data_IF_148250806409
#
_entry.id   IF_148250806409
#
_cell.length_a   1.000
_cell.length_b   1.000
_cell.length_c   1.000
_cell.angle_alpha   90.00
_cell.angle_beta   90.00
_cell.angle_gamma   90.00
#
_symmetry.space_group_name_H-M   'P 1'
#
loop_
_entity.id
_entity.type
_entity.pdbx_description
1 polymer ?
#
# COMPACT_ATOMS: atom_id res chain seq x y z
N UNK A 1 -19.21 21.45 58.19
CA UNK A 1 -17.90 20.67 58.53
C UNK A 1 -17.83 19.31 58.29
N UNK A 2 -17.07 19.08 56.80
CA UNK A 2 -16.02 17.31 56.67
C UNK A 2 -16.82 16.94 55.33
N UNK A 3 -16.46 17.11 54.58
CA UNK A 3 -15.88 16.82 53.72
C UNK A 3 -15.01 15.34 54.25
N UNK A 4 -15.25 13.93 53.00
CA UNK A 4 -14.50 12.95 52.73
C UNK A 4 -14.86 11.84 51.28
N UNK A 5 -14.40 13.26 50.08
CA UNK A 5 -13.86 12.58 49.58
C UNK A 5 -14.13 11.12 48.50
N UNK A 6 -14.46 11.30 47.60
CA UNK A 6 -14.54 9.95 46.04
C UNK A 6 -13.49 10.16 45.72
N UNK A 7 -12.78 8.88 45.45
CA UNK A 7 -11.48 8.72 44.78
C UNK A 7 -11.85 9.31 43.10
N UNK A 8 -11.30 10.16 42.56
CA UNK A 8 -11.36 10.43 41.40
C UNK A 8 -10.53 9.61 40.10
N UNK A 9 -11.38 8.93 39.44
CA UNK A 9 -11.06 7.67 38.62
C UNK A 9 -10.28 8.78 37.74
N UNK A 10 -8.90 7.74 37.15
CA UNK A 10 -7.67 9.09 36.50
C UNK A 10 -8.47 8.20 35.26
N UNK A 11 -7.79 9.39 34.11
CA UNK A 11 -7.83 8.99 32.76
C UNK A 11 -7.56 8.38 31.90
N UNK A 12 -8.26 6.94 31.47
CA UNK A 12 -7.93 6.26 30.05
C UNK A 12 -7.17 6.53 29.23
N UNK A 13 -5.74 6.67 29.71
CA UNK A 13 -4.69 6.60 28.11
C UNK A 13 -4.58 5.66 27.49
N UNK A 14 -5.36 5.51 26.42
CA UNK A 14 -4.57 4.44 25.31
C UNK A 14 -4.01 3.16 25.38
N UNK A 15 -4.23 2.09 25.34
CA UNK A 15 -3.62 1.05 25.06
C UNK A 15 -3.97 0.99 23.45
N UNK A 16 -3.29 1.24 22.64
CA UNK A 16 -3.24 1.37 21.12
C UNK A 16 -1.90 0.41 20.73
N UNK A 17 -2.32 -1.12 21.50
CA UNK A 17 -1.30 -2.20 21.35
C UNK A 17 -2.07 -3.47 20.92
N UNK A 18 -2.83 -3.57 19.37
CA UNK A 18 -3.50 -4.22 19.09
C UNK A 18 -3.49 -4.79 17.43
N UNK A 19 -2.31 -4.43 17.13
CA UNK A 19 -1.66 -4.74 15.45
C UNK A 19 -0.68 -5.43 15.55
N UNK A 20 -0.25 -5.89 16.40
CA UNK A 20 1.38 -6.67 16.32
C UNK A 20 1.27 -8.01 16.49
N UNK A 21 0.67 -9.25 15.43
CA UNK A 21 0.54 -10.32 15.52
C UNK A 21 -0.06 -10.72 13.95
N UNK A 22 0.28 -10.51 12.76
CA UNK A 22 0.70 -11.42 11.78
C UNK A 22 1.02 -10.64 10.34
N UNK A 23 2.43 -10.61 10.76
CA UNK A 23 3.19 -10.21 9.25
C UNK A 23 4.31 -10.56 9.90
N UNK A 24 5.26 -12.05 10.23
CA UNK A 24 6.40 -12.42 10.55
C UNK A 24 7.04 -13.64 9.67
N UNK A 25 7.13 -13.54 8.22
CA UNK A 25 7.79 -13.91 7.68
C UNK A 25 8.10 -12.98 5.96
N UNK A 26 9.19 -12.78 5.78
CA UNK A 26 10.15 -11.78 4.99
C UNK A 26 10.43 -10.09 5.45
N UNK A 27 11.33 -10.24 6.56
CA UNK A 27 11.93 -9.23 7.13
C UNK A 27 13.26 -8.76 6.61
N UNK A 28 13.46 -9.10 5.69
CA UNK A 28 15.05 -8.83 5.19
C UNK A 28 14.86 -7.27 4.52
N UNK A 29 14.35 -6.00 4.94
CA UNK A 29 14.71 -4.83 4.29
C UNK A 29 14.27 -3.73 5.73
N UNK A 30 14.98 -3.85 6.72
CA UNK A 30 15.05 -2.84 8.08
C UNK A 30 14.90 -1.37 8.15
N UNK A 31 15.47 -0.97 7.15
CA UNK A 31 16.00 0.65 7.45
C UNK A 31 14.97 1.76 7.06
N UNK A 32 14.75 1.40 6.06
CA UNK A 32 13.33 1.89 5.38
C UNK A 32 12.26 2.28 6.35
N UNK A 33 11.89 0.67 6.71
CA UNK A 33 10.57 0.56 7.53
C UNK A 33 10.76 1.38 9.12
N UNK A 34 11.99 1.22 9.53
CA UNK A 34 12.38 1.67 10.64
C UNK A 34 12.13 3.78 10.83
N UNK A 35 12.40 4.12 9.85
CA UNK A 35 13.04 5.70 9.35
C UNK A 35 11.48 5.97 9.33
N UNK A 36 10.66 5.51 8.36
CA UNK A 36 8.89 5.85 8.27
C UNK A 36 8.27 5.13 9.71
N UNK A 37 8.24 4.49 10.01
CA UNK A 37 7.74 4.39 12.04
C UNK A 37 8.35 5.19 12.65
N UNK A 38 10.18 5.76 13.05
CA UNK A 38 9.86 7.52 13.62
C UNK A 38 10.08 8.17 13.74
N UNK A 39 9.42 8.53 11.76
CA UNK A 39 8.72 9.50 11.51
C UNK A 39 6.98 10.04 12.17
N UNK A 40 6.66 8.87 12.23
CA UNK A 40 5.23 8.33 12.42
C UNK A 40 5.36 8.36 13.60
N UNK A 41 5.88 8.32 14.68
CA UNK A 41 5.61 8.20 16.29
C UNK A 41 6.06 9.56 16.03
N UNK A 42 7.17 10.48 15.97
CA UNK A 42 7.30 11.94 15.64
C UNK A 42 6.00 12.85 15.11
N UNK A 43 5.60 12.38 14.56
CA UNK A 43 4.52 12.91 13.96
C UNK A 43 3.27 12.84 14.83
N UNK A 44 3.04 12.12 15.38
CA UNK A 44 1.73 11.45 16.40
C UNK A 44 1.67 12.41 17.56
N UNK A 45 3.48 13.06 17.71
CA UNK A 45 3.04 14.10 18.94
C UNK A 45 3.02 15.39 18.03
N UNK A 46 2.66 15.67 17.14
CA UNK A 46 2.56 17.24 16.38
C UNK A 46 0.57 17.43 17.16
N UNK A 47 0.69 18.68 17.58
CA UNK A 47 -0.10 19.62 17.89
C UNK A 47 -1.43 19.07 17.13
N UNK A 48 -2.96 18.77 17.03
CA UNK A 48 -4.07 18.54 16.09
C UNK A 48 -3.85 19.82 14.78
N UNK A 49 -3.80 20.80 15.26
CA UNK A 49 -3.31 21.95 14.58
C UNK A 49 -2.23 21.98 13.38
N UNK A 50 -1.03 21.55 13.82
CA UNK A 50 -0.24 21.27 12.76
C UNK A 50 -0.20 20.06 11.86
N UNK A 51 -0.93 18.93 12.51
CA UNK A 51 -1.27 17.67 12.14
C UNK A 51 -2.09 17.83 10.81
N UNK A 52 -2.86 18.92 11.25
CA UNK A 52 -4.35 19.30 10.35
C UNK A 52 -3.85 20.00 8.80
N UNK A 53 -3.25 21.14 9.23
CA UNK A 53 -2.49 21.44 8.01
C UNK A 53 -1.38 20.78 6.98
N UNK A 54 -0.77 20.13 8.01
CA UNK A 54 -0.19 18.95 6.99
C UNK A 54 -0.37 18.15 6.23
N UNK A 55 -1.90 17.36 6.83
CA UNK A 55 -2.58 16.25 5.99
C UNK A 55 -3.82 16.90 4.73
N UNK A 56 -3.87 18.36 5.23
CA UNK A 56 -4.95 19.21 4.33
C UNK A 56 -3.87 19.46 2.74
N UNK A 57 -2.55 19.96 3.33
CA UNK A 57 -1.89 20.12 2.20
C UNK A 57 -1.07 19.01 1.43
N UNK A 58 -1.08 17.46 1.64
CA UNK A 58 -1.34 16.89 1.25
C UNK A 58 -2.55 16.22 0.39
N UNK A 59 -3.41 16.40 1.11
CA UNK A 59 -4.50 15.84 0.51
C UNK A 59 -4.99 16.90 -0.83
N UNK A 60 -4.61 18.36 -0.89
CA UNK A 60 -4.79 19.15 -1.28
C UNK A 60 -4.12 19.28 -2.77
N UNK A 61 -2.50 18.52 -2.81
CA UNK A 61 -1.75 18.35 -3.67
C UNK A 61 -2.25 16.75 -4.61
N UNK A 62 -3.03 16.20 -3.66
CA UNK A 62 -3.42 14.78 -4.20
C UNK A 62 -5.01 14.83 -5.03
N UNK A 63 -5.88 15.96 -4.54
CA UNK A 63 -6.73 15.64 -5.41
C UNK A 63 -6.64 16.42 -6.73
N UNK A 64 -7.76 16.64 -7.68
CA UNK A 64 -7.54 17.30 -8.80
C UNK A 64 -8.34 18.94 -8.81
N UNK A 65 -7.82 19.34 -9.63
CA UNK A 65 -8.19 20.84 -9.77
C UNK A 65 -10.08 20.75 -9.86
N UNK A 66 -10.87 19.85 -10.37
CA UNK A 66 -11.78 19.41 -9.99
C UNK A 66 -12.57 19.16 -9.38
N UNK A 67 -12.18 18.08 -8.63
CA UNK A 67 -12.22 17.86 -7.24
C UNK A 67 -12.11 18.77 -6.40
N UNK A 68 -10.92 19.77 -6.61
CA UNK A 68 -10.83 20.61 -5.15
C UNK A 68 -12.69 21.70 -5.79
N UNK A 69 -12.79 22.52 -6.56
CA UNK A 69 -13.45 23.06 -7.30
C UNK A 69 -15.66 22.38 -6.57
N UNK A 70 -15.16 21.19 -6.84
CA UNK A 70 -16.21 20.75 -6.48
C UNK A 70 -16.63 20.22 -4.89
N UNK A 71 -15.78 20.36 -3.93
CA UNK A 71 -15.47 20.05 -2.83
C UNK A 71 -15.46 21.90 -2.37
N UNK A 72 -15.45 22.62 -2.57
CA UNK A 72 -15.08 24.29 -1.88
C UNK A 72 -16.24 24.69 -1.14
N UNK A 73 -17.34 24.73 -2.30
CA UNK A 73 -18.85 24.88 -1.90
C UNK A 73 -19.15 24.74 -0.07
N UNK A 74 -18.48 23.29 0.48
CA UNK A 74 -19.08 22.78 1.48
C UNK A 74 -17.72 23.49 2.66
N UNK A 75 -16.64 23.59 2.06
CA UNK A 75 -16.22 24.57 3.27
C UNK A 75 -16.22 25.98 3.21
N UNK A 76 -16.67 26.34 2.26
CA UNK A 76 -16.94 27.87 2.27
C UNK A 76 -15.52 28.50 1.74
N UNK A 77 -14.86 27.51 0.85
CA UNK A 77 -13.69 28.36 0.46
C UNK A 77 -14.00 29.20 -1.41
N UNK A 78 -12.80 30.11 -1.42
CA UNK A 78 -12.87 30.48 -2.54
C UNK A 78 -11.98 29.57 -4.06
N UNK A 79 -11.89 29.97 -4.63
CA UNK A 79 -11.15 29.06 -6.11
C UNK A 79 -9.61 29.41 -5.76
N UNK A 80 -8.64 29.92 -4.67
CA UNK A 80 -7.25 29.88 -4.51
C UNK A 80 -7.24 28.45 -3.34
N UNK A 81 -6.56 28.02 -3.65
CA UNK A 81 -5.43 26.74 -3.30
C UNK A 81 -5.00 26.95 -2.11
N UNK A 82 -4.43 28.32 -1.41
CA UNK A 82 -4.05 27.89 -0.15
C UNK A 82 -5.29 28.45 0.80
N UNK A 83 -6.49 29.57 0.55
CA UNK A 83 -7.76 29.13 0.85
C UNK A 83 -8.45 27.96 1.44
N UNK A 84 -8.28 26.81 -0.12
CA UNK A 84 -9.09 25.89 0.29
C UNK A 84 -7.79 25.12 1.22
N UNK A 85 -6.61 24.87 1.47
CA UNK A 85 -5.80 24.29 2.29
C UNK A 85 -6.03 25.09 3.64
N UNK A 86 -6.19 26.55 3.77
CA UNK A 86 -6.64 26.69 5.62
C UNK A 86 -8.53 26.09 5.81
N UNK A 87 -8.92 26.42 4.65
CA UNK A 87 -10.54 25.91 5.10
C UNK A 87 -10.44 23.79 5.39
N UNK A 88 -9.91 23.17 5.13
CA UNK A 88 -9.50 22.18 4.92
C UNK A 88 -9.22 21.76 6.27
N UNK A 89 -8.43 22.27 6.47
CA UNK A 89 -7.09 22.26 7.68
C UNK A 89 -7.96 22.55 8.91
N UNK A 90 -8.93 23.56 8.94
CA UNK A 90 -9.96 24.11 9.67
C UNK A 90 -10.82 22.67 10.55
N UNK A 91 -11.50 22.29 8.96
CA UNK A 91 -12.02 21.13 9.20
C UNK A 91 -11.68 20.08 9.83
N UNK A 92 -9.98 19.51 9.64
CA UNK A 92 -9.89 18.35 9.81
C UNK A 92 -9.14 18.44 11.31
N UNK A 93 -9.17 19.66 11.83
CA UNK A 93 -8.92 19.87 13.18
C UNK A 93 -9.72 20.05 14.19
N UNK A 94 -10.91 20.54 13.90
CA UNK A 94 -12.35 20.09 14.41
C UNK A 94 -12.55 18.80 14.80
N UNK A 95 -12.08 17.81 13.86
CA UNK A 95 -12.54 16.35 14.08
C UNK A 95 -11.51 15.86 14.69
N UNK A 96 -10.43 16.16 14.82
CA UNK A 96 -8.89 15.83 15.67
C UNK A 96 -9.10 16.71 17.37
N UNK A 97 -9.91 17.32 17.45
CA UNK A 97 -10.41 18.14 18.58
C UNK A 97 -11.42 17.66 19.37
N UNK A 98 -12.25 17.54 18.41
CA UNK A 98 -14.08 17.37 19.10
C UNK A 98 -14.10 15.99 18.98
N UNK A 99 -13.44 15.14 17.72
CA UNK A 99 -13.94 13.96 17.07
C UNK A 99 -14.95 13.93 16.10
N UNK A 100 -15.14 12.95 15.36
CA UNK A 100 -15.53 12.75 14.05
C UNK A 100 -17.35 12.18 14.33
N UNK A 101 -18.65 13.66 14.33
CA UNK A 101 -19.74 12.78 13.92
C UNK A 101 -20.08 11.37 13.47
N UNK A 102 -20.30 10.67 13.78
CA UNK A 102 -21.13 9.64 13.48
C UNK A 102 -22.06 10.29 12.49
N UNK A 103 -21.92 9.66 10.96
CA UNK A 103 -22.91 10.20 9.72
C UNK A 103 -23.40 8.52 9.63
N UNK A 104 -24.73 8.74 9.39
CA UNK A 104 -25.80 7.55 8.84
C UNK A 104 -25.21 7.23 7.22
N UNK A 105 -24.97 5.72 7.01
CA UNK A 105 -24.61 5.38 6.22
C UNK A 105 -22.91 5.08 5.63
N UNK A 106 -22.13 6.18 6.36
CA UNK A 106 -20.80 6.16 5.67
C UNK A 106 -20.44 5.20 6.03
N UNK A 107 -19.82 4.42 6.44
CA UNK A 107 -19.49 3.32 6.32
C UNK A 107 -20.16 2.39 5.36
N UNK A 108 -21.54 2.12 4.98
CA UNK A 108 -21.89 1.45 4.36
C UNK A 108 -21.75 2.29 2.70
N UNK A 109 -22.28 3.16 2.54
CA UNK A 109 -21.77 3.71 1.33
C UNK A 109 -20.44 3.82 0.59
N UNK A 110 -19.08 4.13 1.93
CA UNK A 110 -17.49 3.57 1.46
C UNK A 110 -17.66 2.31 0.82
N UNK A 111 -18.51 1.32 1.96
CA UNK A 111 -18.07 0.11 1.30
C UNK A 111 -18.44 -0.58 0.17
N UNK A 112 -19.75 0.21 -0.46
CA UNK A 112 -20.45 0.61 -1.89
C UNK A 112 -19.66 1.37 -2.86
N UNK A 113 -18.69 2.15 -2.45
CA UNK A 113 -17.87 3.01 -2.58
C UNK A 113 -16.58 2.45 -3.26
N UNK A 114 -16.07 1.64 -2.24
CA UNK A 114 -14.74 0.50 -2.18
C UNK A 114 -15.41 -0.96 -3.61
N UNK A 115 -16.18 -1.54 -3.24
CA UNK A 115 -16.74 -2.69 -4.28
C UNK A 115 -16.89 -2.34 -5.79
N UNK A 116 -17.11 -0.83 -5.87
CA UNK A 116 -17.41 -0.22 -7.44
C UNK A 116 -15.95 0.18 -7.84
N UNK A 117 -15.62 0.38 -6.94
CA UNK A 117 -13.78 1.03 -7.70
C UNK A 117 -12.75 -0.24 -7.69
N UNK A 118 -13.35 -1.56 -7.39
CA UNK A 118 -12.27 -2.85 -7.44
C UNK A 118 -12.25 -2.71 -8.96
N UNK A 119 -11.02 -2.26 -9.42
CA UNK A 119 -10.56 -2.73 -10.75
C UNK A 119 -10.62 -4.34 -10.91
N UNK A 120 -11.59 -4.93 -10.81
CA UNK A 120 -11.19 -6.20 -11.03
C UNK A 120 -11.00 -6.95 -12.36
N UNK A 121 -10.99 -6.54 -13.69
CA UNK A 121 -10.35 -6.89 -14.82
C UNK A 121 -8.73 -6.49 -14.51
N UNK A 122 -8.73 -5.50 -14.72
CA UNK A 122 -7.36 -4.96 -14.57
C UNK A 122 -6.36 -5.88 -13.57
N UNK A 123 -7.02 -6.18 -12.30
CA UNK A 123 -6.70 -7.02 -11.36
C UNK A 123 -6.16 -8.75 -12.08
N UNK A 124 -6.87 -8.83 -12.65
CA UNK A 124 -7.21 -10.42 -13.33
C UNK A 124 -5.96 -10.08 -14.70
N UNK A 125 -6.25 -9.12 -14.97
CA UNK A 125 -4.94 -8.90 -16.13
C UNK A 125 -3.45 -8.78 -15.37
N UNK A 126 -3.02 -7.88 -14.31
CA UNK A 126 -2.02 -8.17 -13.61
C UNK A 126 -1.95 -9.76 -13.10
N UNK A 127 -2.50 -10.17 -12.15
CA UNK A 127 -2.61 -11.69 -12.01
C UNK A 127 -1.77 -12.42 -13.34
N UNK A 128 -2.65 -12.65 -14.81
CA UNK A 128 -2.40 -13.31 -15.89
C UNK A 128 -1.04 -12.83 -16.25
N UNK A 129 -0.43 -11.81 -16.23
CA UNK A 129 0.60 -10.78 -16.75
C UNK A 129 1.90 -11.36 -15.62
N UNK A 130 1.45 -11.78 -14.24
CA UNK A 130 2.29 -11.76 -13.42
C UNK A 130 2.58 -13.41 -13.74
N UNK A 131 0.99 -14.14 -13.80
CA UNK A 131 1.64 -16.02 -14.24
C UNK A 131 2.46 -15.92 -15.52
N UNK A 132 2.09 -15.32 -16.57
CA UNK A 132 3.48 -15.03 -17.94
C UNK A 132 4.76 -14.51 -17.57
N UNK A 133 4.89 -13.79 -16.64
CA UNK A 133 6.48 -13.56 -16.29
C UNK A 133 6.91 -15.43 -15.40
N UNK A 134 6.30 -15.66 -14.71
CA UNK A 134 6.48 -17.31 -13.80
C UNK A 134 6.38 -17.89 -15.22
N UNK A 135 5.74 -18.13 -16.21
CA UNK A 135 5.78 -18.84 -17.25
C UNK A 135 7.17 -18.71 -17.80
N UNK A 136 7.36 -17.42 -18.37
CA UNK A 136 8.71 -17.63 -19.14
C UNK A 136 9.56 -17.74 -18.29
N UNK A 137 9.76 -17.19 -16.88
CA UNK A 137 10.93 -17.92 -15.67
C UNK A 137 11.17 -19.51 -16.03
N UNK A 138 10.45 -20.33 -15.85
CA UNK A 138 9.71 -21.46 -15.67
C UNK A 138 10.65 -21.90 -17.24
N UNK A 139 10.03 -22.02 -18.24
CA UNK A 139 10.85 -22.12 -19.48
C UNK A 139 12.17 -21.65 -19.85
N UNK A 140 12.83 -20.47 -18.89
CA UNK A 140 14.27 -20.20 -19.20
C UNK A 140 15.21 -21.21 -18.04
N UNK A 141 14.69 -21.47 -17.18
CA UNK A 141 15.33 -23.00 -16.22
C UNK A 141 15.28 -23.78 -16.98
N UNK A 142 13.99 -24.92 -17.50
CA UNK A 142 14.18 -25.72 -17.91
C UNK A 142 14.76 -25.46 -19.30
N UNK A 143 15.46 -24.36 -20.04
CA UNK A 143 16.05 -24.49 -21.19
C UNK A 143 17.15 -24.63 -21.05
N UNK A 144 17.58 -23.92 -19.93
CA UNK A 144 19.58 -23.82 -19.58
C UNK A 144 19.51 -25.56 -19.17
N UNK A 145 18.38 -26.05 -18.73
CA UNK A 145 19.02 -27.45 -18.00
C UNK A 145 18.92 -28.58 -19.19
N UNK A 146 18.44 -28.19 -20.54
CA UNK A 146 18.51 -28.87 -21.05
C UNK A 146 18.99 -29.12 -22.37
N UNK A 147 20.15 -27.68 -22.25
CA UNK A 147 21.90 -27.43 -22.81
C UNK A 147 22.47 -27.71 -22.63
N UNK A 148 22.42 -28.97 -20.88
CA UNK A 148 23.75 -29.33 -21.01
C UNK A 148 25.57 -29.25 -21.02
N UNK A 149 25.72 -28.68 -21.66
CA UNK A 149 26.92 -28.40 -22.05
C UNK A 149 27.42 -26.99 -22.78
N UNK A 150 27.94 -25.34 -21.94
CA UNK A 150 28.89 -24.82 -22.09
C UNK A 150 28.79 -23.55 -21.18
N UNK A 151 29.73 -23.48 -20.37
CA UNK A 151 29.56 -22.39 -19.36
C UNK A 151 30.16 -21.04 -20.44
N UNK A 152 28.82 -20.44 -20.34
CA UNK A 152 29.33 -18.82 -20.81
C UNK A 152 28.17 -18.60 -22.82
N UNK A 153 27.74 -17.75 -22.21
CA UNK A 153 26.49 -17.22 -23.50
C UNK A 153 25.19 -17.95 -23.79
N UNK A 154 24.29 -17.27 -22.96
CA UNK A 154 22.89 -17.61 -22.98
C UNK A 154 22.30 -17.35 -24.56
N UNK A 155 21.87 -18.64 -25.16
CA UNK A 155 21.38 -18.72 -26.58
C UNK A 155 20.66 -17.23 -26.89
N UNK A 156 19.57 -17.36 -28.13
CA UNK A 156 19.06 -16.43 -28.62
C UNK A 156 17.95 -16.70 -27.82
N UNK A 157 16.98 -17.80 -27.66
CA UNK A 157 15.91 -18.24 -27.32
C UNK A 157 15.98 -17.94 -25.63
N UNK A 158 16.91 -18.09 -24.97
CA UNK A 158 17.13 -17.77 -23.21
C UNK A 158 16.53 -16.03 -23.71
N UNK A 159 17.85 -15.29 -24.25
CA UNK A 159 17.81 -13.97 -24.45
C UNK A 159 16.08 -13.87 -24.77
N UNK A 160 15.29 -14.03 -25.52
CA UNK A 160 14.04 -14.00 -25.64
C UNK A 160 13.08 -14.45 -24.53
N UNK A 161 13.58 -15.37 -23.97
CA UNK A 161 12.48 -16.06 -22.68
C UNK A 161 12.58 -14.75 -21.70
N UNK A 162 13.84 -14.48 -21.26
CA UNK A 162 14.25 -13.38 -20.60
C UNK A 162 13.70 -11.99 -20.42
N UNK A 163 14.04 -11.69 -21.75
CA UNK A 163 13.17 -10.76 -22.14
C UNK A 163 11.32 -10.45 -21.87
N UNK A 164 10.89 -12.00 -22.38
CA UNK A 164 9.36 -12.41 -21.77
C UNK A 164 9.82 -11.52 -20.40
N UNK A 165 10.13 -12.19 -19.50
CA UNK A 165 9.70 -12.20 -18.33
C UNK A 165 9.74 -10.83 -17.91
N UNK A 166 11.23 -9.70 -18.30
CA UNK A 166 10.82 -7.94 -18.13
C UNK A 166 9.98 -7.84 -18.39
N UNK A 167 9.26 -7.97 -19.88
CA UNK A 167 8.22 -7.29 -20.37
C UNK A 167 7.02 -7.42 -20.12
N UNK A 168 6.75 -9.10 -19.10
CA UNK A 168 5.07 -9.31 -18.51
C UNK A 168 5.18 -8.54 -17.23
N UNK A 169 6.77 -9.02 -16.73
CA UNK A 169 7.03 -8.28 -15.25
C UNK A 169 6.72 -6.86 -14.61
N UNK A 170 7.18 -5.46 -16.01
CA UNK A 170 7.13 -3.99 -16.88
C UNK A 170 5.65 -4.18 -16.65
N UNK A 171 5.02 -4.58 -17.64
CA UNK A 171 3.28 -4.60 -18.24
C UNK A 171 2.53 -4.71 -16.45
N UNK A 172 2.88 -5.98 -16.21
CA UNK A 172 2.38 -6.15 -14.89
C UNK A 172 1.96 -5.06 -13.74
N UNK A 173 3.52 -4.22 -13.64
CA UNK A 173 4.03 -3.46 -12.87
C UNK A 173 2.58 -1.97 -13.29
N UNK A 174 2.79 -2.06 -14.61
CA UNK A 174 2.31 -0.77 -15.56
C UNK A 174 0.51 -0.62 -15.24
N UNK A 175 0.07 -1.70 -15.26
CA UNK A 175 -1.46 -2.02 -15.10
C UNK A 175 -1.69 -1.83 -13.39
N UNK A 176 -0.73 -2.76 -12.85
CA UNK A 176 -1.16 -2.70 -11.35
C UNK A 176 -1.27 -1.58 -10.64
N UNK A 177 -0.57 -0.25 -11.52
CA UNK A 177 -0.26 0.82 -11.29
C UNK A 177 -1.40 2.05 -11.49
N UNK A 178 -2.23 1.27 -12.73
CA UNK A 178 -3.34 2.24 -13.39
C UNK A 178 -4.04 1.64 -12.58
N UNK A 179 -4.89 0.26 -12.22
CA UNK A 179 -5.54 -0.38 -11.50
C UNK A 179 -5.84 0.40 -9.92
N UNK A 180 -4.59 0.87 -9.03
CA UNK A 180 -4.50 1.11 -7.55
C UNK A 180 -4.74 2.79 -8.01
N UNK A 181 -4.35 3.35 -9.15
CA UNK A 181 -4.49 5.26 -9.55
C UNK A 181 -6.20 5.51 -9.66
N UNK A 182 -6.76 4.55 -10.22
CA UNK A 182 -8.21 4.33 -10.59
C UNK A 182 -8.72 4.17 -9.54
N UNK A 183 -8.86 3.08 -8.71
CA UNK A 183 -9.35 2.79 -7.33
C UNK A 183 -8.97 4.18 -6.70
N UNK A 184 -8.06 4.29 -6.22
CA UNK A 184 -7.69 6.02 -5.06
C UNK A 184 -8.91 7.47 -5.91
N UNK A 185 -8.75 7.47 -7.36
CA UNK A 185 -9.38 8.28 -7.76
C UNK A 185 -10.93 8.49 -7.33
N UNK A 186 -11.47 7.16 -7.61
CA UNK A 186 -13.23 6.68 -7.30
C UNK A 186 -13.16 7.19 -6.03
N UNK A 187 -12.10 6.30 -5.15
CA UNK A 187 -12.51 6.72 -3.69
C UNK A 187 -12.33 8.34 -3.34
N UNK A 188 -11.15 8.58 -3.70
CA UNK A 188 -11.89 10.85 -3.49
C UNK A 188 -12.52 11.06 -4.37
N UNK A 189 -12.85 10.58 -5.03
CA UNK A 189 -14.20 11.26 -6.08
C UNK A 189 -14.89 11.12 -5.11
N UNK A 190 -15.75 10.04 -4.28
CA UNK A 190 -16.82 9.99 -3.25
C UNK A 190 -16.34 10.64 -2.08
N UNK A 191 -15.25 10.67 -1.21
CA UNK A 191 -15.29 11.47 -0.54
C UNK A 191 -15.65 13.01 -0.88
N UNK A 192 -14.63 13.77 -1.78
CA UNK A 192 -15.31 14.91 -2.65
C UNK A 192 -17.07 15.62 -2.63
N UNK A 193 -17.39 14.42 -3.13
CA UNK A 193 -19.15 14.37 -2.77
C UNK A 193 -19.75 14.34 -1.44
N UNK A 194 -18.97 14.23 -0.56
CA UNK A 194 -19.83 14.51 0.68
C UNK A 194 -19.27 15.10 1.76
N UNK A 195 -20.57 16.52 2.30
CA UNK A 195 -19.34 17.15 3.38
C UNK A 195 -19.04 17.30 4.52
N UNK A 196 -17.71 17.21 4.65
CA UNK A 196 -17.50 16.89 5.74
C UNK A 196 -16.28 15.69 5.82
N UNK A 197 -16.54 15.05 4.70
CA UNK A 197 -15.73 13.66 4.21
C UNK A 197 -14.44 13.83 4.19
N UNK A 198 -13.82 14.73 3.80
CA UNK A 198 -12.24 14.85 3.78
C UNK A 198 -11.33 15.28 5.11
N UNK A 199 -12.11 15.94 5.79
CA UNK A 199 -11.84 16.23 7.40
C UNK A 199 -12.00 14.70 8.21
N UNK A 200 -13.10 14.65 8.05
CA UNK A 200 -13.16 12.77 8.83
C UNK A 200 -12.19 11.71 8.37
N UNK A 201 -11.57 11.48 6.65
CA UNK A 201 -11.41 10.48 6.23
C UNK A 201 -11.96 9.83 5.83
N UNK A 202 -11.43 9.04 4.78
CA UNK A 202 -11.85 7.84 4.06
C UNK A 202 -11.95 6.47 4.77
N UNK A 203 -13.44 5.72 5.61
CA UNK A 203 -13.96 4.82 6.39
C UNK A 203 -13.27 3.72 5.11
N UNK A 204 -12.08 3.22 4.88
CA UNK A 204 -11.67 1.91 4.25
C UNK A 204 -11.06 0.94 5.20
N UNK A 205 -11.73 -0.49 4.83
CA UNK A 205 -11.22 -1.35 5.46
C UNK A 205 -9.66 -2.09 5.27
N UNK A 206 -9.05 -1.44 3.45
CA UNK A 206 -7.96 -1.53 3.53
C UNK A 206 -7.21 -0.13 3.54
N UNK A 207 -6.49 0.10 3.54
CA UNK A 207 -5.62 1.53 3.16
C UNK A 207 -5.93 1.45 1.55
N UNK A 208 -5.72 3.37 0.75
CA UNK A 208 -6.46 3.20 0.00
C UNK A 208 -4.85 3.20 -0.89
N UNK A 209 -3.63 2.45 -0.69
CA UNK A 209 -2.37 2.59 -0.98
C UNK A 209 -2.27 0.89 -0.91
N UNK A 210 -3.10 0.59 -0.86
CA UNK A 210 -2.78 -1.56 -0.81
C UNK A 210 -1.77 -1.48 -2.10
N UNK A 211 -0.37 -2.00 -1.73
CA UNK A 211 0.36 -2.17 -3.03
C UNK A 211 0.23 -2.91 -3.96
N UNK A 212 -0.40 -3.36 -4.87
CA UNK A 212 -0.21 -3.97 -6.08
C UNK A 212 0.89 -4.80 -6.41
N UNK A 213 0.83 -6.06 -6.43
CA UNK A 213 2.10 -7.54 -6.42
C UNK A 213 2.59 -6.99 -7.89
N UNK A 214 2.64 -7.10 -8.87
CA UNK A 214 3.04 -6.29 -9.94
C UNK A 214 4.59 -4.77 -9.36
N UNK A 215 3.64 -3.91 -9.04
CA UNK A 215 4.55 -2.30 -8.69
C UNK A 215 5.55 -2.86 -7.43
N UNK A 216 5.18 -3.78 -6.42
CA UNK A 216 5.57 -4.33 -5.43
C UNK A 216 6.85 -5.04 -5.97
N UNK A 217 6.47 -5.73 -6.84
CA UNK A 217 7.50 -7.04 -7.10
C UNK A 217 9.02 -6.17 -7.96
N UNK A 218 8.60 -5.64 -8.84
CA UNK A 218 9.08 -4.53 -9.90
C UNK A 218 9.92 -3.59 -9.00
N UNK A 219 9.49 -2.62 -8.16
CA UNK A 219 10.17 -1.89 -7.24
C UNK A 219 10.90 -2.36 -6.11
N UNK A 220 11.25 -3.76 -5.72
CA UNK A 220 11.75 -4.59 -5.05
C UNK A 220 13.14 -5.24 -5.92
N UNK A 221 12.64 -5.72 -6.72
CA UNK A 221 13.55 -6.50 -7.30
C UNK A 221 14.57 -5.86 -8.32
N UNK A 222 13.83 -4.86 -9.15
CA UNK A 222 14.70 -4.44 -9.66
C UNK A 222 15.85 -3.40 -9.71
N UNK A 223 16.03 -2.74 -8.24
CA UNK A 223 17.45 -2.44 -8.02
C UNK A 223 18.74 -3.26 -7.30
N UNK A 224 17.94 -4.57 -6.80
CA UNK A 224 18.62 -5.94 -6.21
C UNK A 224 19.47 -6.16 -7.91
N UNK A 225 18.48 -6.08 -8.96
CA UNK A 225 19.34 -6.89 -10.24
C UNK A 225 19.85 -6.19 -10.44
N UNK A 226 19.80 -4.95 -11.13
CA UNK A 226 20.59 -3.85 -11.66
C UNK A 226 21.59 -3.72 -11.04
N UNK A 227 21.47 -3.89 -9.92
CA UNK A 227 23.41 -3.95 -9.17
C UNK A 227 24.01 -5.22 -9.03
N UNK A 228 23.53 -6.26 -9.25
CA UNK A 228 23.90 -7.75 -9.71
C UNK A 228 24.58 -7.74 -10.85
N UNK A 229 23.66 -7.27 -11.50
CA UNK A 229 23.79 -6.99 -13.86
C UNK A 229 25.12 -5.95 -13.49
N UNK A 230 25.04 -4.72 -12.94
CA UNK A 230 26.56 -3.95 -12.69
C UNK A 230 27.63 -4.69 -12.33
N UNK A 231 27.43 -5.03 -11.36
CA UNK A 231 28.94 -5.73 -10.94
C UNK A 231 29.32 -6.85 -11.96
N UNK A 232 28.48 -7.55 -12.07
CA UNK A 232 29.15 -8.56 -12.93
C UNK A 232 29.43 -8.13 -14.20
N UNK A 233 28.54 -7.15 -14.87
CA UNK A 233 28.62 -6.71 -16.25
C UNK A 233 30.29 -6.39 -16.09
N UNK A 234 30.79 -4.97 -15.21
CA UNK A 234 31.49 -4.08 -15.02
C UNK A 234 33.05 -5.23 -15.14
N UNK A 235 33.08 -5.85 -13.93
CA UNK A 235 34.05 -7.47 -13.91
C UNK A 235 34.43 -8.14 -15.25
N UNK A 236 33.06 -8.91 -15.84
CA UNK A 236 33.36 -9.21 -17.39
C UNK A 236 33.82 -8.13 -17.76
N UNK A 237 33.61 -7.23 -18.51
CA UNK A 237 33.99 -5.58 -19.31
C UNK A 237 35.35 -5.53 -19.05
N UNK A 238 35.99 -5.64 -18.05
CA UNK A 238 36.89 -5.44 -17.28
C UNK A 238 38.04 -6.79 -17.38
N UNK A 239 37.66 -7.90 -17.47
CA UNK A 239 38.43 -9.06 -17.53
C UNK A 239 38.89 -9.08 -19.08
N UNK A 240 37.71 -8.82 -19.69
CA UNK A 240 37.76 -9.36 -21.09
C UNK A 240 38.63 -7.81 -21.63
N UNK A 241 38.69 -7.15 -21.31
CA UNK A 241 39.56 -5.92 -22.31
C UNK A 241 41.10 -6.18 -21.66
N UNK A 242 41.21 -6.60 -20.22
CA UNK A 242 42.65 -7.29 -19.79
C UNK A 242 43.63 -8.23 -20.62
N UNK A 243 42.40 -9.28 -20.90
CA UNK A 243 42.88 -10.59 -21.56
C UNK A 243 42.88 -9.58 -23.37
N UNK A 244 42.60 -8.99 -23.72
CA UNK A 244 42.75 -8.75 -24.98
C UNK A 244 44.08 -7.72 -24.98
N UNK A 245 43.76 -6.63 -23.87
CA UNK A 245 45.24 -6.40 -23.61
C UNK A 245 46.31 -7.39 -23.82
N UNK A 246 46.69 -8.40 -23.23
CA UNK A 246 47.57 -9.39 -23.34
C UNK A 246 47.65 -9.91 -24.29
N UNK A 247 46.64 -10.73 -24.81
CA UNK A 247 45.97 -11.65 -26.11
C UNK A 247 46.94 -10.77 -27.24
N UNK A 248 47.31 -11.70 -28.28
CA UNK A 248 47.52 -11.18 -29.73
C UNK A 248 47.18 -11.60 -30.55
N UNK A 249 45.81 -12.15 -30.32
CA UNK A 249 44.44 -13.04 -30.88
C UNK A 249 43.56 -11.57 -31.75
N UNK A 250 43.74 -11.55 -33.76
CA UNK A 250 42.53 -11.02 -34.33
C UNK A 250 41.15 -10.98 -34.06
N UNK A 251 40.46 -11.84 -33.43
CA UNK A 251 39.11 -12.08 -32.65
C UNK A 251 38.85 -10.90 -32.01
N UNK A 252 38.55 -9.45 -32.14
CA UNK A 252 38.08 -8.23 -31.30
C UNK A 252 36.98 -8.56 -30.62
N UNK A 253 37.29 -8.77 -29.29
CA UNK A 253 35.99 -8.35 -28.54
C UNK A 253 36.05 -7.25 -27.51
N UNK A 254 36.56 -6.15 -28.07
CA UNK A 254 36.75 -4.89 -27.45
C UNK A 254 35.19 -4.06 -27.64
N UNK A 255 34.60 -4.29 -28.51
CA UNK A 255 33.24 -3.64 -28.51
C UNK A 255 31.81 -4.47 -27.78
N UNK A 256 32.25 -6.09 -27.30
CA UNK A 256 31.14 -6.09 -26.50
C UNK A 256 31.57 -6.00 -25.20
N UNK A 257 32.85 -5.84 -25.09
CA UNK A 257 33.44 -5.79 -23.69
C UNK A 257 33.07 -4.32 -23.12
N UNK A 258 33.47 -3.22 -23.74
CA UNK A 258 33.02 -1.78 -23.64
C UNK A 258 31.44 -1.45 -23.42
N UNK A 259 30.36 -2.60 -24.41
CA UNK A 259 29.24 -2.13 -24.32
C UNK A 259 28.85 -2.95 -22.65
N UNK A 260 29.20 -3.84 -22.63
CA UNK A 260 29.17 -4.96 -21.14
C UNK A 260 29.66 -3.28 -19.84
N UNK A 261 30.34 -2.93 -20.07
CA UNK A 261 31.34 -1.98 -19.24
C UNK A 261 30.70 -0.39 -18.69
N UNK A 262 30.09 -0.27 -20.12
CA UNK A 262 29.29 1.04 -20.19
C UNK A 262 27.67 0.78 -19.79
N UNK A 263 27.48 -0.53 -20.31
CA UNK A 263 26.15 -0.75 -19.49
C UNK A 263 25.73 -1.14 -18.16
N UNK A 264 26.83 -1.57 -17.53
CA UNK A 264 26.95 -2.11 -16.12
C UNK A 264 27.19 -0.70 -15.34
N UNK A 265 27.82 0.43 -15.68
CA UNK A 265 28.03 1.33 -14.78
C UNK A 265 26.57 2.25 -15.44
N UNK A 266 25.88 2.53 -16.22
CA UNK A 266 24.45 2.97 -16.44
C UNK A 266 23.11 1.78 -15.88
N UNK A 267 23.83 0.81 -15.38
CA UNK A 267 22.22 -0.36 -14.61
C UNK A 267 22.90 -0.10 -12.87
N UNK A 268 24.32 0.30 -12.43
CA UNK A 268 24.46 0.87 -11.37
C UNK A 268 24.05 2.32 -11.13
N UNK A 269 24.34 3.32 -11.90
CA UNK A 269 23.47 4.42 -12.08
C UNK A 269 22.01 4.61 -11.84
N UNK A 270 21.44 3.54 -12.31
CA UNK A 270 20.08 3.46 -12.42
C UNK A 270 19.67 3.09 -11.15
N UNK A 271 20.45 2.10 -10.92
CA UNK A 271 19.95 1.38 -9.48
C UNK A 271 19.64 2.19 -8.25
N UNK A 272 21.02 3.35 -8.13
CA UNK A 272 20.75 4.14 -7.14
C UNK A 272 19.72 5.45 -7.49
N UNK A 273 19.15 6.01 -8.86
CA UNK A 273 18.49 6.87 -9.17
C UNK A 273 17.16 5.91 -8.56
N UNK A 274 16.49 4.83 -8.86
CA UNK A 274 15.39 4.14 -8.60
C UNK A 274 15.59 4.12 -6.73
N UNK A 275 16.57 3.58 -5.95
CA UNK A 275 16.49 3.66 -4.88
C UNK A 275 16.32 4.99 -4.02
N UNK A 276 16.62 5.80 -4.82
CA UNK A 276 16.12 7.33 -4.43
C UNK A 276 15.25 8.02 -4.56
N UNK A 277 14.26 7.18 -6.05
CA UNK A 277 12.93 7.79 -6.23
C UNK A 277 11.92 6.85 -5.65
N UNK A 278 12.41 5.13 -5.12
CA UNK A 278 12.08 4.71 -4.41
C UNK A 278 11.86 4.90 -2.87
N UNK A 279 13.08 5.38 -2.08
CA UNK A 279 12.42 6.12 -1.11
C UNK A 279 11.31 7.84 -1.00
N UNK A 280 11.55 8.25 -1.70
CA UNK A 280 10.58 9.55 -2.02
C UNK A 280 9.19 9.09 -2.23
N UNK A 281 9.11 7.95 -2.96
CA UNK A 281 7.45 7.30 -3.05
C UNK A 281 7.27 6.87 -1.94
N UNK A 282 8.04 6.29 -1.18
CA UNK A 282 7.85 5.30 0.01
C UNK A 282 7.06 6.44 1.17
N UNK A 283 7.88 7.84 1.32
CA UNK A 283 7.59 9.24 2.03
C UNK A 283 5.91 9.37 1.01
N UNK A 284 5.94 9.82 0.48
CA UNK A 284 4.56 10.31 -0.11
C UNK A 284 3.08 9.06 -0.01
N UNK A 285 3.53 7.88 -0.27
CA UNK A 285 2.45 6.91 0.15
C UNK A 285 1.98 6.91 2.08
N UNK A 286 3.16 7.17 2.87
CA UNK A 286 2.85 7.33 4.13
C UNK A 286 2.23 8.45 4.62
N UNK A 287 2.57 9.57 3.93
CA UNK A 287 2.36 10.96 4.13
C UNK A 287 0.74 10.77 3.61
N UNK A 288 0.62 10.28 2.59
CA UNK A 288 -0.82 10.16 1.86
C UNK A 288 -2.39 9.11 2.56
N UNK A 289 -1.54 8.46 2.95
CA UNK A 289 -2.38 7.29 4.04
C UNK A 289 -2.43 7.88 5.30
N UNK A 290 -1.91 8.83 5.43
CA UNK A 290 -1.81 9.29 7.02
C UNK A 290 -2.85 10.40 6.41
N UNK A 291 -3.20 11.00 5.52
CA UNK A 291 -3.98 12.40 5.36
C UNK A 291 -5.59 12.11 5.18
N UNK A 292 -5.77 10.84 4.60
CA UNK A 292 -7.30 9.49 4.48
C UNK A 292 -7.05 8.78 5.58
N UNK A 293 -6.63 8.72 6.95
CA UNK A 293 -7.01 8.44 8.11
C UNK A 293 -7.90 8.13 8.32
N UNK A 294 -9.01 7.45 8.63
CA UNK A 294 -10.75 7.75 9.35
C UNK A 294 -10.11 7.87 10.66
N UNK A 295 -10.96 8.61 11.20
CA UNK A 295 -11.08 9.38 12.66
C UNK A 295 -12.58 8.88 13.04
N UNK A 296 -13.84 8.30 12.61
CA UNK A 296 -14.60 7.85 12.94
C UNK A 296 -14.68 6.48 13.98
N UNK A 297 -15.79 6.03 14.05
CA UNK A 297 -16.02 4.54 14.77
C UNK A 297 -15.12 3.75 14.19
N UNK A 298 -14.71 2.73 14.90
CA UNK A 298 -13.62 1.58 14.56
C UNK A 298 -14.77 0.68 13.64
N UNK A 299 -14.06 0.39 12.62
CA UNK A 299 -14.39 -0.12 11.41
C UNK A 299 -14.46 -1.75 12.03
N UNK A 300 -15.28 -2.21 12.51
CA UNK A 300 -15.42 -3.88 12.85
C UNK A 300 -15.02 -4.26 11.41
N UNK A 301 -14.35 -4.94 11.22
CA UNK A 301 -14.00 -6.23 10.33
C UNK A 301 -15.00 -7.11 10.48
N UNK A 302 -15.89 -7.69 9.82
CA UNK A 302 -16.86 -8.58 9.51
C UNK A 302 -15.70 -9.77 10.05
N UNK A 303 -15.99 -9.86 11.17
CA UNK A 303 -15.03 -10.96 11.46
C UNK A 303 -15.93 -12.78 10.87
N UNK A 304 -15.11 -13.03 10.36
CA UNK A 304 -15.75 -14.28 9.87
C UNK A 304 -16.15 -14.99 11.49
N UNK A 305 -17.38 -15.38 10.92
CA UNK A 305 -18.56 -14.77 12.20
C UNK A 305 -18.40 -16.26 13.08
N UNK A 306 -18.74 -15.37 14.05
CA UNK A 306 -18.53 -16.68 15.20
C UNK A 306 -19.82 -17.97 14.69
N UNK A 307 -18.86 -19.21 14.62
CA UNK A 307 -20.10 -20.16 14.10
C UNK A 307 -21.08 -19.62 14.36
N UNK A 308 -22.44 -19.96 13.84
CA UNK A 308 -23.78 -20.15 14.01
C UNK A 308 -23.62 -21.51 14.55
N UNK A 309 -23.95 -21.66 15.82
CA UNK A 309 -24.50 -22.52 16.39
C UNK A 309 -25.75 -21.94 16.67
N UNK A 310 -27.00 -23.48 15.83
CA UNK A 310 -27.84 -22.84 15.72
C UNK A 310 -28.39 -23.15 17.42
N UNK A 311 -29.62 -22.55 17.66
CA UNK A 311 -30.42 -22.14 18.52
C UNK A 311 -31.17 -23.84 18.68
N UNK A 312 -31.17 -24.61 19.73
CA UNK A 312 -31.76 -25.78 19.27
C UNK A 312 -31.51 -26.37 21.02
N UNK A 313 -32.72 -26.25 22.10
CA UNK A 313 -32.54 -27.35 23.46
C UNK A 313 -33.19 -26.52 24.72
N UNK A 314 -34.50 -26.09 24.26
CA UNK A 314 -35.43 -25.66 24.91
C UNK A 314 -36.60 -26.94 24.96
N UNK A 315 -36.11 -28.33 25.74
CA UNK A 315 -36.86 -29.26 26.24
C UNK A 315 -36.54 -29.94 27.93
N UNK A 316 -37.36 -29.32 28.62
CA UNK A 316 -38.65 -29.89 29.14
C UNK A 316 -38.65 -30.79 30.35
N UNK A 317 -39.24 -29.58 31.76
CA UNK A 317 -39.39 -31.26 32.26
C UNK A 317 -40.66 -30.34 33.02
N UNK A 318 -42.06 -30.69 32.72
CA UNK A 318 -43.43 -30.04 33.46
C UNK A 318 -43.81 -31.48 34.19
N UNK A 319 -43.65 -31.87 35.29
CA UNK A 319 -44.16 -32.67 36.35
C UNK A 319 -44.71 -32.02 37.37
N UNK A 320 -45.79 -33.07 37.50
CA UNK A 320 -46.99 -33.11 38.92
C UNK A 320 -47.70 -32.00 38.67
N UNK A 321 -48.97 -32.88 37.74
CA UNK A 321 -50.43 -31.53 38.16
C UNK A 321 -50.84 -32.09 39.25
N UNK A 322 -52.57 -31.84 39.59
CA UNK A 322 -53.25 -31.58 39.15
C UNK A 322 -54.39 -30.65 39.96
N UNK A 323 -55.74 -30.34 39.22
CA UNK A 323 -56.51 -29.43 39.17
C UNK A 323 -56.90 -29.53 40.83
N UNK A 324 -57.15 -28.82 41.96
CA UNK A 324 -58.05 -28.52 43.14
C UNK A 324 -58.53 -27.48 43.56
N UNK A 325 -59.92 -27.38 43.26
CA UNK A 325 -60.90 -26.02 43.52
C UNK A 325 -60.52 -25.11 44.82
N UNK A 326 -61.20 -23.61 44.51
CA UNK A 326 -62.06 -23.37 45.70
C UNK A 326 -61.11 -22.90 46.77
N UNK A 327 -61.28 -21.08 46.61
CA UNK A 327 -62.06 -20.30 47.64
C UNK A 327 -61.42 -19.12 48.20
N UNK A 328 -61.94 -18.15 47.79
CA UNK A 328 -61.64 -16.85 48.19
C UNK A 328 -61.72 -16.56 49.89
N UNK A 329 -61.31 -15.54 50.08
CA UNK A 329 -61.57 -14.30 49.64
C UNK A 329 -59.86 -13.26 49.89
#
# INVERSE_FOLDING_TARGET
MSDAHRPATPPRHSMRTAAASSASYLSWLPLARQTARIRAIASSALVPHERAMADATVLTAWLTTAQRLEYAPTLRAGSDAEEFVARLADERRVVLEEGADTVADEVESAAEAERAARQLPLRLLETLLLLGALTFFVLTIMSMEVTNGLPGVPTSRELWLMGGIVMTAVLAAVVGRVATRRRDRALLSWAVKRPGQLGRGVPVTRALQGESLGPALVATLAPVLLVGIGIVGMFFGAAVLLLELLSRDDASMTTPALVSLVGAALALLLSVVLGRLRGRRLELVARRARAIEWFGPVLETPAAGPTSEPSGGVQDIPGLGPRSDASSP
#
